data_IF_533372264656
#
_entry.id   IF_533372264656
#
_cell.length_a   1.000
_cell.length_b   1.000
_cell.length_c   1.000
_cell.angle_alpha   90.00
_cell.angle_beta   90.00
_cell.angle_gamma   90.00
#
_symmetry.space_group_name_H-M   'P 1'
#
loop_
_entity.id
_entity.type
_entity.pdbx_description
1 polymer ?
#
# COMPACT_ATOMS: atom_id res chain seq x y z
N UNK A 1 -7.86 -3.84 -2.43
CA UNK A 1 -6.76 -5.02 -3.63
C UNK A 1 -5.85 -4.29 -4.51
N UNK A 2 -5.01 -4.59 -5.02
CA UNK A 2 -3.63 -3.64 -6.23
C UNK A 2 -3.41 -4.96 -6.44
N UNK A 3 -3.15 -5.04 -7.82
CA UNK A 3 -1.81 -5.82 -8.24
C UNK A 3 -1.26 -5.69 -9.11
N UNK A 4 0.14 -5.72 -9.38
CA UNK A 4 0.76 -5.48 -11.00
C UNK A 4 1.83 -6.90 -11.25
N UNK A 5 1.87 -6.74 -12.46
CA UNK A 5 2.91 -7.48 -12.65
C UNK A 5 4.31 -6.72 -13.23
N UNK A 6 5.24 -7.12 -12.50
CA UNK A 6 6.41 -6.36 -12.67
C UNK A 6 7.00 -6.75 -13.68
N UNK A 7 7.93 -6.42 -14.55
CA UNK A 7 8.78 -6.93 -15.42
C UNK A 7 10.23 -7.20 -14.77
N UNK A 8 10.50 -7.74 -13.50
CA UNK A 8 11.37 -7.52 -12.93
C UNK A 8 11.93 -8.86 -12.00
N UNK A 9 13.37 -9.51 -11.58
CA UNK A 9 13.43 -10.23 -10.97
C UNK A 9 12.68 -9.83 -9.31
N UNK A 10 12.45 -11.07 -8.43
CA UNK A 10 11.47 -11.10 -7.17
C UNK A 10 12.55 -10.30 -6.01
N UNK A 11 13.45 -10.40 -6.46
CA UNK A 11 14.60 -9.97 -5.43
C UNK A 11 14.53 -8.37 -5.23
N UNK A 12 14.76 -7.99 -6.67
CA UNK A 12 14.56 -6.01 -6.40
C UNK A 12 13.21 -5.57 -6.66
N UNK A 13 12.27 -6.56 -6.71
CA UNK A 13 10.95 -6.08 -6.34
C UNK A 13 10.33 -6.14 -4.72
N UNK A 14 11.19 -6.98 -4.33
CA UNK A 14 11.24 -6.92 -2.77
C UNK A 14 12.12 -5.88 -2.50
N UNK A 15 13.59 -5.69 -2.57
CA UNK A 15 14.63 -4.83 -2.05
C UNK A 15 13.52 -3.26 -2.01
N UNK A 16 13.38 -2.61 -3.19
CA UNK A 16 12.59 -1.60 -3.99
C UNK A 16 10.96 -1.59 -2.92
N UNK A 17 10.67 -2.81 -2.70
CA UNK A 17 9.09 -2.27 -1.63
C UNK A 17 9.60 -2.41 -0.36
N UNK A 18 10.32 -3.23 0.39
CA UNK A 18 10.85 -3.57 1.53
C UNK A 18 11.43 -2.44 2.50
N UNK A 19 12.46 -1.97 1.35
CA UNK A 19 13.75 -0.43 2.03
C UNK A 19 13.00 0.32 2.43
N UNK A 20 12.78 1.06 3.75
CA UNK A 20 12.19 2.10 3.73
C UNK A 20 12.29 3.53 3.16
N UNK A 21 13.32 3.87 2.92
CA UNK A 21 13.93 4.97 1.85
C UNK A 21 13.76 4.03 0.23
N UNK A 22 14.01 3.59 0.12
CA UNK A 22 13.26 2.81 -1.33
C UNK A 22 11.96 2.99 -1.30
N UNK A 23 11.27 2.51 -0.97
CA UNK A 23 9.39 2.57 -0.44
C UNK A 23 8.68 4.08 -1.14
N UNK A 24 9.72 4.66 -0.33
CA UNK A 24 9.04 5.86 -0.43
C UNK A 24 9.29 6.72 -2.13
N UNK A 25 10.74 5.97 -2.45
CA UNK A 25 10.71 6.35 -3.46
C UNK A 25 9.63 6.62 -4.75
N UNK A 26 8.68 5.43 -4.97
CA UNK A 26 7.45 4.88 -5.88
C UNK A 26 5.92 5.76 -4.87
N UNK A 27 6.02 5.42 -3.99
CA UNK A 27 4.92 4.65 -2.92
C UNK A 27 4.19 6.83 -2.75
N UNK A 28 3.14 7.26 -3.27
CA UNK A 28 2.78 8.37 -3.26
C UNK A 28 2.14 9.07 -1.86
N UNK A 29 1.53 7.95 -1.02
CA UNK A 29 1.08 7.48 0.16
C UNK A 29 1.89 8.26 1.05
N UNK A 30 3.37 7.95 1.01
CA UNK A 30 4.29 8.18 2.05
C UNK A 30 4.79 9.25 1.52
N UNK A 31 5.50 10.31 2.06
CA UNK A 31 6.54 10.96 2.75
C UNK A 31 7.63 11.01 3.18
N UNK A 32 7.65 9.98 4.88
CA UNK A 32 8.92 9.62 4.70
C UNK A 32 8.21 8.24 5.59
N UNK A 33 8.94 7.34 5.64
CA UNK A 33 9.22 5.88 6.46
C UNK A 33 10.60 5.54 7.24
N UNK A 34 10.30 5.66 8.68
CA UNK A 34 11.90 5.36 9.34
C UNK A 34 11.94 3.95 10.11
N UNK A 35 12.70 3.36 10.06
CA UNK A 35 12.32 2.20 11.34
C UNK A 35 12.55 2.68 12.58
N UNK A 36 12.00 2.42 13.74
CA UNK A 36 12.44 3.14 14.60
C UNK A 36 13.29 2.05 15.40
N UNK A 37 14.41 2.60 16.72
CA UNK A 37 15.21 2.17 17.29
C UNK A 37 14.75 0.73 18.67
N UNK A 38 14.52 -0.09 18.28
CA UNK A 38 13.64 -1.15 19.27
C UNK A 38 12.52 -2.02 19.10
N UNK A 39 11.89 -2.71 19.67
CA UNK A 39 10.63 -3.42 19.16
C UNK A 39 9.72 -2.53 20.15
N UNK A 40 8.26 -3.37 19.72
CA UNK A 40 7.58 -3.07 20.85
C UNK A 40 7.32 -4.32 21.91
N UNK A 41 5.96 -4.52 23.16
CA UNK A 41 6.19 -5.30 23.80
C UNK A 41 5.62 -6.84 23.03
N UNK A 42 5.47 -7.01 21.82
CA UNK A 42 5.24 -7.82 21.33
C UNK A 42 6.42 -8.79 20.85
N UNK A 43 7.64 -7.77 20.60
CA UNK A 43 8.62 -8.12 19.62
C UNK A 43 8.99 -7.51 18.18
N UNK A 44 7.80 -6.80 17.87
CA UNK A 44 7.80 -7.13 16.48
C UNK A 44 8.81 -5.14 16.38
N UNK A 45 9.18 -5.22 15.14
CA UNK A 45 10.08 -3.72 14.87
C UNK A 45 9.17 -2.75 14.33
N UNK A 46 8.90 -1.23 14.90
CA UNK A 46 8.47 -0.56 14.48
C UNK A 46 8.56 0.33 13.41
N UNK A 47 7.67 1.43 13.29
CA UNK A 47 8.12 2.33 12.03
C UNK A 47 7.20 3.48 11.96
N UNK A 48 8.29 4.51 11.88
CA UNK A 48 7.57 6.02 11.82
C UNK A 48 6.61 6.34 10.36
N UNK A 49 5.79 6.38 9.98
CA UNK A 49 5.58 6.52 8.47
C UNK A 49 4.71 7.97 8.28
N UNK A 50 5.00 8.93 7.37
CA UNK A 50 4.26 10.05 7.18
C UNK A 50 3.29 10.04 5.88
N UNK A 51 2.01 10.23 5.96
CA UNK A 51 1.42 10.36 4.64
C UNK A 51 0.77 11.60 4.37
N UNK A 52 1.40 11.93 3.01
CA UNK A 52 0.94 13.67 2.75
C UNK A 52 -1.13 13.34 1.84
N UNK A 53 -1.62 14.22 2.87
CA UNK A 53 -3.15 14.14 2.24
C UNK A 53 -3.56 15.35 1.87
N UNK A 54 -4.34 15.61 1.17
CA UNK A 54 -4.62 17.34 0.04
C UNK A 54 -4.09 17.84 0.97
N UNK A 55 -3.85 19.25 0.44
CA UNK A 55 -3.76 20.26 1.02
C UNK A 55 -2.61 20.69 1.59
N UNK A 56 -1.75 19.74 1.34
CA UNK A 56 -0.12 19.83 2.52
C UNK A 56 -0.64 18.98 3.98
N UNK A 57 -1.46 18.91 4.24
CA UNK A 57 -2.05 18.32 5.46
C UNK A 57 -1.14 16.57 5.75
N UNK A 58 0.03 16.65 6.53
CA UNK A 58 0.57 15.38 6.87
C UNK A 58 -0.56 14.48 7.82
N UNK A 59 -0.29 13.76 8.07
CA UNK A 59 -0.54 12.52 9.09
C UNK A 59 0.33 11.64 9.42
N UNK A 60 0.78 11.20 10.70
CA UNK A 60 1.63 10.94 11.25
C UNK A 60 1.31 9.33 11.64
N UNK A 61 1.34 8.17 11.74
CA UNK A 61 1.32 7.09 11.51
C UNK A 61 2.33 6.21 12.21
N UNK A 62 2.22 4.69 13.42
CA UNK A 62 3.26 4.09 13.35
C UNK A 62 2.87 2.96 12.78
N UNK A 63 3.64 1.79 12.02
CA UNK A 63 3.55 0.85 11.81
C UNK A 63 4.33 -0.53 12.01
N UNK A 64 3.63 -1.52 11.87
CA UNK A 64 4.88 -2.86 12.56
C UNK A 64 4.81 -4.03 11.68
N UNK A 65 5.84 -4.69 11.26
CA UNK A 65 6.27 -5.68 10.25
C UNK A 65 5.75 -6.47 11.42
N UNK A 66 4.57 -7.35 10.91
CA UNK A 66 3.86 -8.62 11.91
C UNK A 66 4.69 -10.33 11.61
N UNK A 67 4.96 -10.59 9.87
CA UNK A 67 5.54 -11.46 9.88
C UNK A 67 6.14 -11.59 8.37
N UNK A 68 6.98 -12.02 7.85
CA UNK A 68 7.92 -11.63 6.90
C UNK A 68 8.63 -12.87 6.57
N UNK A 69 8.47 -13.54 5.14
CA UNK A 69 8.80 -14.50 4.48
C UNK A 69 9.57 -13.75 3.19
N UNK A 70 10.83 -13.62 3.25
CA UNK A 70 11.52 -13.45 2.18
C UNK A 70 11.22 -13.69 1.10
N UNK A 71 11.16 -12.71 0.37
CA UNK A 71 10.91 -12.86 -1.57
C UNK A 71 9.62 -13.70 -1.74
N UNK A 72 8.40 -13.87 -0.73
CA UNK A 72 7.34 -13.81 -0.77
C UNK A 72 6.07 -13.37 -0.11
N UNK A 73 6.13 -13.13 1.32
CA UNK A 73 5.33 -12.18 1.67
C UNK A 73 5.88 -11.46 3.04
N UNK A 74 5.04 -10.29 3.13
CA UNK A 74 5.25 -9.36 4.16
C UNK A 74 3.64 -9.05 4.60
N UNK A 75 3.54 -9.43 6.39
CA UNK A 75 2.61 -8.77 6.73
C UNK A 75 2.60 -7.75 7.76
N UNK A 76 2.00 -6.57 7.39
CA UNK A 76 2.02 -5.65 8.24
C UNK A 76 0.64 -5.07 9.08
N UNK A 77 0.76 -4.77 10.10
CA UNK A 77 -0.10 -3.66 10.90
C UNK A 77 0.05 -1.96 10.63
N UNK A 78 -0.58 -1.20 10.55
CA UNK A 78 -0.33 0.41 10.83
C UNK A 78 -1.80 1.29 11.06
N UNK A 79 -1.35 2.18 12.50
CA UNK A 79 -2.07 3.13 12.97
C UNK A 79 -1.24 4.27 13.08
N UNK A 80 -2.80 5.38 13.76
CA UNK A 80 -2.38 6.61 13.82
C UNK A 80 -3.64 7.15 14.77
N UNK A 81 -2.40 7.24 15.58
CA UNK A 81 -3.34 8.26 16.93
C UNK A 81 -3.77 9.59 16.56
N UNK A 82 -2.99 10.37 15.47
CA UNK A 82 -3.54 12.05 14.77
C UNK A 82 -4.72 12.19 14.81
N UNK A 83 -5.64 13.06 14.84
CA UNK A 83 -6.81 13.12 15.12
C UNK A 83 -7.09 13.54 13.63
N UNK A 84 -6.31 13.80 12.61
CA UNK A 84 -6.64 14.44 11.72
C UNK A 84 -6.81 13.13 10.70
N UNK A 85 -6.16 11.90 11.08
CA UNK A 85 -6.45 10.56 10.18
C UNK A 85 -8.15 9.75 10.06
N UNK A 86 -8.35 9.12 9.59
CA UNK A 86 -9.57 8.83 8.76
C UNK A 86 -9.95 7.36 9.63
N UNK A 87 -8.16 6.88 9.69
CA UNK A 87 -8.14 5.30 9.48
C UNK A 87 -7.51 5.05 11.14
N UNK A 88 -7.59 4.28 11.68
CA UNK A 88 -7.47 3.14 12.79
C UNK A 88 -7.39 1.25 12.54
N UNK A 89 -6.46 0.88 13.01
CA UNK A 89 -6.28 -0.06 13.12
C UNK A 89 -6.10 -1.16 11.99
N UNK A 90 -5.53 -0.33 10.87
CA UNK A 90 -4.97 -0.77 9.81
C UNK A 90 -3.90 -2.59 9.17
N UNK A 91 -4.46 -2.97 8.97
CA UNK A 91 -3.46 -4.49 8.38
C UNK A 91 -3.62 -4.28 7.22
N UNK A 92 -2.09 -5.25 6.50
CA UNK A 92 -2.41 -5.16 4.91
C UNK A 92 -1.25 -6.33 4.77
N UNK A 93 -1.00 -7.06 3.82
CA UNK A 93 -0.16 -7.90 3.36
C UNK A 93 0.15 -7.93 1.81
N UNK A 94 1.29 -8.15 2.08
CA UNK A 94 2.44 -8.04 0.08
C UNK A 94 2.06 -9.41 -0.10
N UNK A 95 2.23 -9.44 -1.00
CA UNK A 95 2.92 -11.15 -1.65
C UNK A 95 3.14 -11.08 -2.75
N UNK A 96 4.32 -11.98 -3.31
CA UNK A 96 5.09 -12.03 -4.41
C UNK A 96 5.22 -13.72 -4.75
N UNK A 97 4.98 -13.19 -6.18
CA UNK A 97 4.75 -14.65 -7.06
C UNK A 97 5.84 -14.19 -8.02
N UNK A 98 7.04 -15.44 -8.81
CA UNK A 98 7.65 -15.66 -9.76
C UNK A 98 6.86 -16.04 -10.29
N UNK A 99 6.56 -15.23 -11.83
CA UNK A 99 5.87 -15.73 -12.73
C UNK A 99 6.06 -15.53 -14.47
N UNK A 100 5.97 -15.90 -15.33
CA UNK A 100 6.55 -15.64 -16.43
C UNK A 100 6.51 -14.32 -16.53
N UNK A 101 7.32 -13.48 -17.11
CA UNK A 101 7.45 -12.19 -17.43
C UNK A 101 7.80 -10.96 -16.37
N UNK A 102 8.31 -11.81 -14.77
CA UNK A 102 8.21 -11.08 -14.07
C UNK A 102 8.16 -11.42 -12.52
N UNK A 103 7.40 -10.76 -12.09
CA UNK A 103 7.51 -10.67 -10.25
C UNK A 103 5.76 -10.18 -10.38
N UNK A 104 4.62 -10.98 -9.69
CA UNK A 104 3.38 -10.89 -9.81
C UNK A 104 3.46 -10.04 -8.16
N UNK A 105 3.62 -9.06 -7.98
CA UNK A 105 3.14 -8.18 -6.82
C UNK A 105 1.74 -8.11 -6.48
N UNK A 106 1.12 -8.36 -5.42
CA UNK A 106 -0.10 -7.88 -4.96
C UNK A 106 -0.05 -7.28 -3.39
N UNK A 107 -1.40 -6.33 -3.13
CA UNK A 107 -1.38 -5.90 -1.80
C UNK A 107 -2.96 -6.03 -1.38
N UNK A 108 -3.32 -6.71 -0.27
CA UNK A 108 -4.50 -6.71 0.18
C UNK A 108 -4.19 -5.95 1.66
N UNK A 109 -5.14 -4.63 1.70
CA UNK A 109 -5.24 -4.37 3.05
C UNK A 109 -6.69 -3.92 3.36
N UNK A 110 -6.65 -3.92 5.27
CA UNK A 110 -7.91 -3.79 5.39
C UNK A 110 -7.88 -2.51 6.96
N UNK A 111 -9.32 -1.72 7.22
CA UNK A 111 -8.55 -0.45 8.15
C UNK A 111 -9.83 -0.38 8.94
N UNK A 112 -10.10 -0.43 10.29
CA UNK A 112 -11.21 0.28 10.24
C UNK A 112 -11.65 1.75 10.27
N UNK A 113 -12.44 2.46 10.53
CA UNK A 113 -12.93 4.18 10.43
C UNK A 113 -12.96 4.35 11.98
N UNK A 114 -11.98 5.60 12.18
CA UNK A 114 -12.18 6.93 13.39
C UNK A 114 -13.24 7.72 12.55
N UNK A 115 -14.39 8.01 13.96
CA UNK A 115 -15.26 8.81 13.94
C UNK A 115 -16.70 8.38 12.98
N UNK A 116 -17.13 6.73 13.71
CA UNK A 116 -17.84 6.24 13.80
C UNK A 116 -19.09 5.94 12.21
N UNK A 117 -20.13 6.70 12.05
CA UNK A 117 -21.23 6.57 11.02
C UNK A 117 -20.25 7.98 10.11
N UNK A 118 -19.62 9.15 10.42
CA UNK A 118 -19.18 9.96 9.52
C UNK A 118 -18.14 9.71 8.88
N UNK A 119 -17.37 8.98 9.78
CA UNK A 119 -15.88 8.28 9.19
C UNK A 119 -16.03 7.07 8.06
N UNK A 120 -17.82 6.09 8.22
CA UNK A 120 -18.09 5.47 7.08
C UNK A 120 -18.00 6.03 6.11
N UNK A 121 -19.16 6.90 5.96
CA UNK A 121 -19.65 7.67 4.86
C UNK A 121 -18.33 9.09 4.28
N UNK A 122 -17.96 9.06 4.82
CA UNK A 122 -16.36 9.63 3.80
C UNK A 122 -15.54 8.72 3.34
N UNK A 123 -15.02 7.44 4.09
CA UNK A 123 -14.80 6.24 3.22
C UNK A 123 -14.77 5.91 2.21
N UNK A 124 -16.84 5.92 2.01
CA UNK A 124 -17.74 5.49 1.35
C UNK A 124 -17.76 6.23 -0.05
N UNK A 125 -17.46 7.30 0.34
CA UNK A 125 -18.02 8.83 -0.44
C UNK A 125 -16.50 9.21 -1.15
N UNK A 126 -15.26 9.02 -0.81
CA UNK A 126 -14.48 9.48 -1.05
C UNK A 126 -13.00 8.71 -0.51
N UNK A 127 -12.59 8.35 0.49
CA UNK A 127 -11.24 8.18 0.67
C UNK A 127 -11.05 6.49 0.40
N UNK A 128 -11.98 5.59 0.31
CA UNK A 128 -11.37 4.15 0.23
C UNK A 128 -11.05 4.36 -1.57
N UNK A 129 -11.58 5.47 -2.41
CA UNK A 129 -11.43 5.38 -3.95
C UNK A 129 -10.20 5.83 -4.02
N UNK A 130 -9.85 6.99 -3.38
CA UNK A 130 -8.56 7.98 -3.47
C UNK A 130 -7.71 6.57 -2.48
N UNK A 131 -7.49 6.29 -1.64
CA UNK A 131 -6.68 5.24 -1.34
C UNK A 131 -5.90 4.42 -2.52
N UNK A 132 -7.27 3.53 -2.90
CA UNK A 132 -7.50 2.56 -4.01
C UNK A 132 -6.66 3.19 -5.04
N UNK A 133 -6.86 4.10 -5.90
CA UNK A 133 -6.36 4.93 -6.94
C UNK A 133 -4.87 5.19 -6.69
N UNK A 134 -4.41 6.14 -5.64
CA UNK A 134 -3.19 6.32 -5.21
C UNK A 134 -2.32 5.11 -5.03
N UNK A 135 -2.89 3.63 -4.79
CA UNK A 135 -2.08 2.74 -4.43
C UNK A 135 -1.69 2.60 -5.95
N UNK A 136 -2.92 2.27 -6.46
CA UNK A 136 -2.63 1.58 -7.87
C UNK A 136 -1.24 2.63 -8.48
N UNK A 137 -1.64 3.91 -8.79
CA UNK A 137 -0.37 4.87 -9.13
C UNK A 137 0.40 4.35 -8.25
N UNK A 138 1.22 3.99 -7.47
CA UNK A 138 2.34 3.62 -6.94
C UNK A 138 2.63 2.16 -7.37
N UNK A 139 1.75 1.51 -7.70
CA UNK A 139 2.60 0.10 -8.26
C UNK A 139 2.84 0.69 -9.15
N UNK A 140 1.93 1.11 -10.17
CA UNK A 140 2.23 1.55 -11.83
C UNK A 140 3.91 1.93 -11.83
N UNK A 141 4.33 3.15 -10.67
CA UNK A 141 5.09 4.08 -10.51
C UNK A 141 6.57 2.60 -10.25
N UNK A 142 6.47 1.68 -9.24
CA UNK A 142 7.33 0.67 -9.09
C UNK A 142 7.45 -0.34 -9.92
N UNK A 143 6.45 -0.49 -10.52
CA UNK A 143 6.50 -1.33 -11.88
C UNK A 143 7.68 -0.98 -13.35
N UNK A 144 7.26 0.48 -13.41
CA UNK A 144 7.79 1.32 -14.39
C UNK A 144 9.51 1.24 -14.46
N UNK A 145 9.19 1.88 -12.76
CA UNK A 145 11.04 1.71 -12.29
C UNK A 145 11.57 0.21 -12.04
N UNK A 146 10.96 -0.37 -11.64
CA UNK A 146 11.63 -1.89 -12.23
C UNK A 146 12.16 -2.13 -13.42
N UNK A 147 10.98 -1.95 -14.32
CA UNK A 147 11.42 -1.96 -15.86
C UNK A 147 12.57 -1.22 -16.31
N UNK A 148 13.39 -0.45 -15.44
CA UNK A 148 14.40 0.56 -16.18
C UNK A 148 14.06 1.93 -15.76
N UNK A 149 12.86 2.03 -15.82
CA UNK A 149 12.65 3.83 -16.19
C UNK A 149 12.91 4.46 -14.93
N UNK A 150 14.05 5.10 -14.78
CA UNK A 150 14.66 6.35 -14.10
C UNK A 150 13.70 7.33 -13.76
N UNK A 151 13.00 7.92 -14.72
CA UNK A 151 12.66 9.22 -14.68
C UNK A 151 10.98 8.73 -13.71
N UNK A 152 10.35 7.28 -13.09
CA UNK A 152 9.28 6.82 -12.79
C UNK A 152 9.44 7.77 -11.29
N UNK A 153 10.31 8.23 -10.58
CA UNK A 153 10.50 8.80 -9.18
C UNK A 153 9.45 10.35 -9.51
N UNK A 154 9.80 11.02 -10.83
CA UNK A 154 9.48 12.12 -11.41
C UNK A 154 8.16 12.49 -11.32
N UNK A 155 7.58 10.80 -11.97
CA UNK A 155 6.22 10.87 -12.77
C UNK A 155 5.34 10.57 -11.05
N UNK A 156 5.89 9.75 -10.54
CA UNK A 156 5.35 9.83 -8.47
C UNK A 156 5.09 11.14 -7.68
N UNK A 157 5.98 12.06 -7.94
CA UNK A 157 5.56 13.88 -7.52
C UNK A 157 4.90 14.64 -8.32
N UNK A 158 4.26 14.09 -9.64
CA UNK A 158 3.49 14.91 -10.49
C UNK A 158 2.33 14.80 -10.25
N UNK A 159 1.86 15.95 -9.32
CA UNK A 159 0.24 16.04 -8.85
C UNK A 159 -0.59 16.49 -10.44
N UNK A 160 -0.44 17.04 -11.23
CA UNK A 160 -0.87 16.70 -12.55
C UNK A 160 -1.14 15.51 -13.13
N UNK A 161 -0.36 14.76 -13.42
CA UNK A 161 -0.63 13.36 -13.78
C UNK A 161 -1.59 12.31 -12.84
N UNK A 162 -1.60 12.70 -11.72
CA UNK A 162 -1.89 11.81 -10.93
C UNK A 162 -3.01 12.62 -11.20
N UNK A 163 -3.59 13.56 -11.02
CA UNK A 163 -4.91 14.29 -10.83
C UNK A 163 -5.86 13.37 -12.64
N UNK A 164 -5.09 13.60 -13.67
CA UNK A 164 -5.55 13.40 -15.20
C UNK A 164 -5.53 11.48 -14.79
N UNK A 165 -4.76 10.87 -14.44
CA UNK A 165 -5.06 9.18 -14.04
C UNK A 165 -5.97 9.57 -13.18
N UNK A 166 -6.51 10.06 -12.22
CA UNK A 166 -7.14 10.25 -11.01
C UNK A 166 -8.77 10.01 -12.04
N UNK A 167 -8.63 11.42 -12.58
CA UNK A 167 -9.81 11.75 -13.08
C UNK A 167 -10.13 10.59 -14.17
N UNK A 168 -9.28 9.87 -14.82
CA UNK A 168 -9.50 9.26 -16.26
C UNK A 168 -10.40 7.74 -15.58
N UNK A 169 -9.36 7.58 -14.60
CA UNK A 169 -10.33 6.24 -13.73
C UNK A 169 -11.60 6.70 -13.02
N UNK A 170 -12.19 7.72 -12.90
CA UNK A 170 -13.26 8.10 -12.39
C UNK A 170 -14.86 8.21 -13.45
N UNK A 171 -13.91 8.24 -14.52
CA UNK A 171 -14.29 7.99 -15.86
C UNK A 171 -14.39 6.96 -16.87
N UNK A 172 -14.15 5.97 -16.08
CA UNK A 172 -14.04 4.45 -16.54
C UNK A 172 -12.92 4.17 -17.54
N UNK A 173 -12.31 4.97 -18.02
CA UNK A 173 -11.02 4.36 -18.30
C UNK A 173 -10.16 3.30 -18.11
N UNK A 174 -10.30 2.86 -18.55
CA UNK A 174 -9.48 0.88 -18.43
C UNK A 174 -7.67 1.33 -18.74
N UNK A 175 -6.84 0.41 -17.29
CA UNK A 175 -5.79 0.62 -17.18
C UNK A 175 -4.97 0.50 -18.84
N UNK A 176 -3.43 0.91 -19.08
CA UNK A 176 -2.77 0.54 -19.94
C UNK A 176 -3.04 -1.10 -19.97
N UNK A 177 -2.11 -1.83 -21.45
CA UNK A 177 -2.42 -3.17 -21.03
C UNK A 177 -1.11 -3.32 -20.27
N UNK A 178 -0.85 -4.26 -19.21
CA UNK A 178 0.24 -4.53 -18.13
C UNK A 178 0.23 -3.48 -16.90
N UNK A 179 -0.33 -2.32 -17.22
CA UNK A 179 -0.63 -1.95 -15.74
C UNK A 179 -1.09 -2.59 -14.72
N UNK A 180 -0.77 -1.73 -13.53
CA UNK A 180 -1.32 -1.99 -12.37
C UNK A 180 -3.02 -1.93 -12.16
N UNK A 181 -3.39 -2.67 -11.45
CA UNK A 181 -4.80 -2.90 -11.42
C UNK A 181 -5.29 -2.97 -10.27
N UNK A 182 -6.86 -2.47 -9.86
CA UNK A 182 -7.11 -2.49 -8.75
C UNK A 182 -8.79 -2.60 -8.30
N UNK A 183 -9.17 -3.21 -7.77
CA UNK A 183 -10.39 -3.92 -6.96
C UNK A 183 -11.27 -3.52 -5.90
N UNK A 184 -12.43 -3.10 -6.19
CA UNK A 184 -13.20 -2.85 -4.65
C UNK A 184 -14.00 -4.29 -4.56
N UNK A 185 -13.64 -5.22 -4.01
CA UNK A 185 -14.20 -6.11 -3.61
C UNK A 185 -15.14 -6.31 -2.98
N UNK A 186 -16.59 -6.91 -2.15
CA UNK A 186 -17.17 -7.51 -1.35
C UNK A 186 -16.51 -8.67 -0.71
N UNK A 187 -16.22 -8.35 0.18
CA UNK A 187 -15.53 -10.20 1.43
C UNK A 187 -13.89 -9.92 1.43
N UNK A 188 -13.42 -8.62 1.81
CA UNK A 188 -12.34 -8.50 2.56
C UNK A 188 -11.98 -9.40 3.72
N UNK A 189 -12.90 -9.55 4.51
CA UNK A 189 -12.19 -10.36 6.00
C UNK A 189 -11.72 -11.80 5.16
N UNK A 190 -12.33 -12.50 4.28
CA UNK A 190 -12.23 -14.16 4.00
C UNK A 190 -11.28 -13.90 3.13
N UNK A 191 -10.85 -12.89 2.29
CA UNK A 191 -9.07 -13.51 1.73
C UNK A 191 -8.16 -12.81 2.37
N UNK A 192 -8.50 -12.07 3.79
CA UNK A 192 -6.68 -12.10 4.69
C UNK A 192 -6.96 -13.41 5.58
N UNK A 193 -8.47 -13.62 5.73
CA UNK A 193 -8.59 -15.12 6.65
C UNK A 193 -7.72 -16.46 6.01
N UNK A 194 -7.61 -16.05 4.29
CA UNK A 194 -7.58 -17.38 3.51
C UNK A 194 -6.24 -17.35 3.37
N UNK A 195 -5.06 -16.51 3.62
CA UNK A 195 -4.06 -16.55 3.41
C UNK A 195 -3.49 -17.51 4.52
N UNK A 196 -2.69 -17.79 3.91
CA UNK A 196 -1.43 -19.02 5.39
C UNK A 196 -1.00 -17.65 6.44
N UNK A 197 -0.54 -16.83 6.00
CA UNK A 197 0.37 -15.72 6.94
C UNK A 197 -0.85 -15.08 7.92
N UNK A 198 -2.26 -14.67 7.23
CA UNK A 198 -3.07 -14.28 8.40
C UNK A 198 -3.57 -14.92 9.01
N UNK A 199 -3.90 -16.48 8.83
CA UNK A 199 -4.66 -17.45 9.66
C UNK A 199 -3.68 -17.48 11.01
N UNK A 200 -2.56 -17.49 10.70
CA UNK A 200 -1.46 -17.82 11.99
C UNK A 200 -1.39 -16.25 13.06
N UNK A 201 -1.76 -15.19 12.65
CA UNK A 201 -2.08 -13.95 13.11
C UNK A 201 -3.31 -14.22 13.73
N UNK A 202 -4.36 -14.92 13.16
CA UNK A 202 -5.54 -14.73 13.91
C UNK A 202 -5.15 -15.69 15.06
N UNK A 203 -4.87 -16.63 14.79
CA UNK A 203 -4.57 -17.93 15.87
C UNK A 203 -4.18 -17.35 17.35
N UNK A 204 -3.48 -16.39 17.21
CA UNK A 204 -2.52 -16.05 18.01
C UNK A 204 -3.10 -14.78 19.30
N UNK A 205 -4.47 -14.67 18.94
CA UNK A 205 -5.34 -13.97 19.67
C UNK A 205 -6.06 -14.21 20.97
#
# INVERSE_FOLDING_TARGET
MVEALIPAPVELVWQRSQDPVLHVAWDIRFTRIAYLTGKDERGYHLMDYRTAVAFGVEVKGVGRYLHTTPLRHSTFEFDSSDWKSIIRDGRGIWLYEVRPGGTWFKTIYDYQHRRGVLGRLLDWLFFRRLLQLATEWSFETLRLWCAGDERAGARRRSRLRFLVFFAGRLLGLPPAPGAARSWLGRGRESQLEDQPAAVEVSRRR
#
